data_IF_444453246642
#
_entry.id   IF_444453246642
#
_cell.length_a   1.000
_cell.length_b   1.000
_cell.length_c   1.000
_cell.angle_alpha   90.00
_cell.angle_beta   90.00
_cell.angle_gamma   90.00
#
_symmetry.space_group_name_H-M   'P 1'
#
loop_
_entity.id
_entity.type
_entity.pdbx_description
1 polymer ?
#
# COMPACT_ATOMS: atom_id res chain seq x y z
N UNK A 1 33.41 9.55 17.78
CA UNK A 1 32.19 10.18 18.17
C UNK A 1 31.27 9.57 17.54
N UNK A 2 29.81 8.51 17.75
CA UNK A 2 28.66 8.65 16.77
C UNK A 2 27.63 9.45 17.00
N UNK A 3 27.59 10.11 16.00
CA UNK A 3 26.35 10.57 15.08
C UNK A 3 25.39 10.01 16.19
N UNK A 4 24.17 11.59 16.33
CA UNK A 4 22.88 10.48 16.73
C UNK A 4 21.74 10.23 15.38
N UNK A 5 21.10 9.69 15.82
CA UNK A 5 20.38 9.25 14.78
C UNK A 5 19.12 10.17 13.77
N UNK A 6 18.40 9.93 13.07
CA UNK A 6 17.83 11.07 13.23
C UNK A 6 15.98 10.36 13.61
N UNK A 7 15.50 9.59 14.47
CA UNK A 7 14.75 9.28 15.40
C UNK A 7 14.95 9.75 16.41
N UNK A 8 16.20 10.17 17.62
CA UNK A 8 16.29 10.86 18.18
C UNK A 8 16.36 12.10 18.43
N UNK A 9 17.22 12.49 16.87
CA UNK A 9 16.79 14.14 16.79
C UNK A 9 15.17 14.31 16.44
N UNK A 10 14.51 13.77 16.04
CA UNK A 10 13.07 13.91 15.52
C UNK A 10 12.44 13.81 17.07
N UNK A 11 12.40 12.88 18.05
CA UNK A 11 11.89 12.80 19.38
C UNK A 11 12.18 13.86 19.87
N UNK A 12 13.52 14.54 20.30
CA UNK A 12 13.38 15.71 20.43
C UNK A 12 12.72 16.89 19.88
N UNK A 13 12.42 17.19 18.85
CA UNK A 13 12.34 18.24 18.32
C UNK A 13 10.09 18.12 18.49
N UNK A 14 9.68 16.84 19.30
CA UNK A 14 8.41 16.46 18.88
C UNK A 14 8.22 16.39 20.58
N UNK A 15 9.33 16.93 21.54
CA UNK A 15 9.11 17.25 22.68
C UNK A 15 9.24 15.30 23.66
N UNK A 16 9.14 14.50 22.79
CA UNK A 16 8.77 13.13 23.42
C UNK A 16 10.37 12.46 23.99
N UNK A 17 11.40 13.17 24.39
CA UNK A 17 12.18 12.57 25.17
C UNK A 17 12.08 13.24 26.45
N UNK A 18 12.82 11.74 27.26
CA UNK A 18 13.12 12.00 28.51
C UNK A 18 13.61 13.53 28.80
N UNK A 19 14.27 14.12 30.38
CA UNK A 19 14.78 15.05 30.43
C UNK A 19 16.09 15.04 30.56
N UNK A 20 16.78 13.67 30.73
CA UNK A 20 18.13 13.37 31.05
C UNK A 20 18.34 12.89 29.32
N UNK A 21 17.95 12.24 28.28
CA UNK A 21 18.00 12.15 27.00
C UNK A 21 17.66 13.81 26.15
N UNK A 22 16.79 14.39 26.64
CA UNK A 22 16.99 15.91 25.98
C UNK A 22 18.02 16.82 26.38
N UNK A 23 18.78 16.75 27.78
CA UNK A 23 20.16 17.10 27.86
C UNK A 23 21.14 16.69 27.32
N UNK A 24 20.78 15.61 27.15
CA UNK A 24 22.78 14.94 26.72
C UNK A 24 22.72 14.61 25.09
N UNK A 25 21.21 15.35 24.29
CA UNK A 25 21.54 15.29 22.94
C UNK A 25 21.95 16.75 23.07
N UNK A 26 21.07 17.83 23.72
CA UNK A 26 21.65 19.25 23.24
C UNK A 26 23.11 19.42 23.46
N UNK A 27 23.74 18.74 24.91
CA UNK A 27 25.67 18.62 24.67
C UNK A 27 25.74 17.87 23.60
N UNK A 28 25.02 17.34 22.81
CA UNK A 28 25.85 16.54 21.60
C UNK A 28 25.95 17.64 20.69
N UNK A 29 24.32 18.61 20.40
CA UNK A 29 24.71 19.19 19.41
C UNK A 29 25.33 20.62 19.32
N UNK A 30 25.73 21.02 20.33
CA UNK A 30 26.73 21.68 21.04
C UNK A 30 28.37 21.36 20.17
N UNK A 31 28.66 20.00 20.29
CA UNK A 31 29.39 19.57 19.65
C UNK A 31 30.04 19.23 18.27
N UNK A 32 29.09 19.10 17.60
CA UNK A 32 29.11 18.18 16.50
C UNK A 32 28.27 19.05 15.37
N UNK A 33 28.57 19.45 14.59
CA UNK A 33 28.42 20.18 13.46
C UNK A 33 27.12 19.51 12.21
N UNK A 34 27.65 18.13 12.35
CA UNK A 34 27.16 17.51 11.38
C UNK A 34 25.62 16.84 11.81
N UNK A 35 25.39 16.67 13.35
CA UNK A 35 23.86 16.82 13.69
C UNK A 35 23.04 17.78 13.54
N UNK A 36 23.87 19.10 13.81
CA UNK A 36 23.41 20.76 13.95
C UNK A 36 22.55 20.89 12.47
N UNK A 37 23.54 20.38 11.68
CA UNK A 37 22.95 20.25 9.61
C UNK A 37 21.87 19.45 9.74
N UNK A 38 21.91 18.05 10.25
CA UNK A 38 21.29 17.47 9.72
C UNK A 38 19.29 17.59 10.88
N UNK A 39 19.87 18.11 11.88
CA UNK A 39 18.35 18.75 13.03
C UNK A 39 17.82 20.07 12.08
N UNK A 40 18.79 21.11 11.08
CA UNK A 40 18.16 21.82 10.06
C UNK A 40 17.66 21.58 9.15
N UNK A 41 17.65 19.96 8.66
CA UNK A 41 16.94 20.07 7.36
C UNK A 41 15.92 19.09 7.85
N UNK A 42 15.47 17.98 8.60
CA UNK A 42 14.87 17.57 9.56
C UNK A 42 13.66 18.49 9.97
N UNK A 43 13.86 19.76 10.30
CA UNK A 43 12.79 21.32 10.80
C UNK A 43 12.38 21.73 9.37
N UNK A 44 13.29 22.01 8.45
CA UNK A 44 12.55 22.28 6.89
C UNK A 44 11.86 21.45 6.24
N UNK A 45 11.73 19.94 6.32
CA UNK A 45 11.22 19.22 6.08
C UNK A 45 9.45 19.25 6.79
N UNK A 46 9.81 19.24 8.02
CA UNK A 46 8.66 19.31 9.18
C UNK A 46 7.94 20.52 8.64
N UNK A 47 8.53 21.71 8.24
CA UNK A 47 7.88 23.05 8.13
C UNK A 47 6.98 23.28 6.70
N UNK A 48 7.72 22.11 5.75
CA UNK A 48 6.97 22.26 4.50
C UNK A 48 6.05 21.02 4.58
N UNK A 49 5.43 20.47 5.33
CA UNK A 49 4.60 19.23 5.83
C UNK A 49 3.65 20.31 6.31
N UNK A 50 3.79 20.89 7.46
CA UNK A 50 3.05 21.60 8.21
C UNK A 50 2.19 23.00 7.14
N UNK A 51 2.98 23.63 6.21
CA UNK A 51 2.34 24.06 5.10
C UNK A 51 1.51 23.53 4.40
N UNK A 52 2.13 22.39 3.95
CA UNK A 52 0.47 21.48 2.93
C UNK A 52 -0.53 21.49 3.67
N UNK A 53 -0.58 20.67 5.05
CA UNK A 53 -1.45 20.82 5.27
C UNK A 53 -1.99 21.75 5.86
N UNK A 54 -2.01 23.22 6.21
CA UNK A 54 -2.63 24.51 6.24
C UNK A 54 -3.44 24.46 4.96
N UNK A 55 -2.97 24.44 4.20
CA UNK A 55 -3.54 24.25 2.92
C UNK A 55 -4.75 23.44 2.39
N UNK A 56 -4.95 22.22 3.13
CA UNK A 56 -5.54 21.47 3.42
C UNK A 56 -7.03 21.93 4.38
N UNK A 57 -6.29 22.23 5.43
CA UNK A 57 -7.02 22.72 6.25
C UNK A 57 -8.47 23.73 5.58
N UNK A 58 -9.58 23.29 4.95
CA UNK A 58 -10.56 23.92 4.59
C UNK A 58 -11.54 24.13 5.38
N UNK A 59 -12.13 25.28 5.90
CA UNK A 59 -13.10 25.47 7.02
C UNK A 59 -14.29 24.45 7.31
N UNK A 60 -14.47 24.09 8.26
CA UNK A 60 -15.38 23.26 8.44
C UNK A 60 -16.56 23.10 7.41
N UNK A 61 -16.95 22.16 6.91
CA UNK A 61 -18.15 22.23 6.40
C UNK A 61 -19.59 22.81 7.23
N UNK A 62 -20.51 23.92 6.49
CA UNK A 62 -21.38 24.42 7.70
C UNK A 62 -22.86 23.75 7.81
N UNK A 63 -23.38 23.33 8.70
CA UNK A 63 -23.93 22.73 9.49
C UNK A 63 -25.23 22.55 8.10
N UNK A 64 -25.46 21.28 7.61
CA UNK A 64 -26.35 20.26 7.32
C UNK A 64 -26.03 20.22 5.37
N UNK A 65 -24.32 21.07 4.96
CA UNK A 65 -24.04 20.24 3.89
C UNK A 65 -23.92 18.57 3.68
N UNK A 66 -23.52 18.32 4.41
CA UNK A 66 -23.91 16.37 4.73
C UNK A 66 -25.42 16.10 3.81
N UNK A 67 -25.83 16.52 4.93
CA UNK A 67 -27.71 16.21 4.43
C UNK A 67 -28.36 16.51 3.19
N UNK A 68 -27.67 18.39 2.64
CA UNK A 68 -28.22 18.22 1.11
C UNK A 68 -27.29 18.10 -0.07
N UNK A 69 -26.08 16.88 -0.09
CA UNK A 69 -25.63 16.22 -0.74
C UNK A 69 -26.37 14.87 -0.70
N UNK A 70 -27.12 14.44 0.80
CA UNK A 70 -27.64 13.00 0.49
C UNK A 70 -28.98 13.64 -0.04
N UNK A 71 -29.27 14.53 0.10
CA UNK A 71 -30.97 14.69 -0.59
C UNK A 71 -30.98 14.57 -2.03
N UNK A 72 -29.60 15.58 -2.57
CA UNK A 72 -28.98 15.54 -4.24
C UNK A 72 -29.13 14.36 -5.09
N UNK A 73 -28.38 13.33 -4.01
CA UNK A 73 -28.24 11.98 -4.54
C UNK A 73 -29.17 11.14 -5.04
N UNK A 74 -30.35 11.24 -3.96
CA UNK A 74 -31.61 10.52 -3.71
C UNK A 74 -32.74 11.24 -4.68
N UNK A 75 -32.91 12.35 -5.67
CA UNK A 75 -32.95 12.91 -6.40
C UNK A 75 -32.70 12.79 -7.45
N UNK A 76 -31.14 12.45 -7.87
CA UNK A 76 -30.76 11.94 -8.90
C UNK A 76 -31.04 10.41 -9.33
N UNK A 77 -31.47 9.42 -8.54
CA UNK A 77 -31.47 8.07 -8.97
C UNK A 77 -33.03 8.00 -10.29
N UNK A 78 -32.58 7.76 -11.28
CA UNK A 78 -33.36 7.63 -12.43
C UNK A 78 -34.53 6.19 -11.55
N UNK A 79 -36.06 6.98 -11.86
CA UNK A 79 -37.33 6.04 -11.23
C UNK A 79 -37.60 5.13 -12.37
N UNK A 80 -37.28 3.44 -11.88
CA UNK A 80 -37.12 2.66 -12.62
C UNK A 80 -38.42 2.82 -13.09
N UNK A 81 -39.09 2.96 -14.18
CA UNK A 81 -40.39 3.71 -14.95
C UNK A 81 -40.47 2.73 -16.03
N UNK A 82 -41.20 1.13 -15.98
CA UNK A 82 -41.87 0.98 -17.48
C UNK A 82 -40.76 0.33 -18.42
N UNK A 83 -40.30 -0.60 -18.76
CA UNK A 83 -40.48 -1.17 -20.16
C UNK A 83 -41.14 -1.37 -20.23
N UNK A 84 -41.60 -1.09 -21.75
CA UNK A 84 -42.44 -1.07 -22.66
C UNK A 84 -42.48 -2.82 -22.83
N UNK A 85 -43.66 -3.54 -22.65
CA UNK A 85 -44.00 -4.94 -23.08
C UNK A 85 -43.74 -5.00 -24.80
N UNK A 86 -42.46 -5.17 -25.57
CA UNK A 86 -42.62 -5.95 -27.02
C UNK A 86 -43.38 -7.08 -27.28
N UNK A 87 -45.02 -6.76 -28.07
CA UNK A 87 -45.62 -7.61 -28.47
C UNK A 87 -44.19 -8.31 -29.61
N UNK A 88 -43.64 -9.49 -29.27
CA UNK A 88 -43.62 -10.15 -30.35
C UNK A 88 -44.18 -10.81 -31.78
N UNK A 89 -44.93 -9.80 -32.80
CA UNK A 89 -44.84 -10.94 -34.17
C UNK A 89 -43.78 -11.38 -34.97
N UNK A 90 -43.98 -12.30 -35.06
CA UNK A 90 -43.13 -13.02 -35.60
C UNK A 90 -42.76 -13.22 -37.18
N UNK A 91 -41.88 -12.66 -37.54
CA UNK A 91 -41.85 -12.60 -39.41
C UNK A 91 -40.46 -13.44 -39.50
N UNK A 92 -40.97 -14.63 -40.13
CA UNK A 92 -39.33 -15.31 -40.89
C UNK A 92 -38.30 -14.07 -42.13
N UNK A 93 -37.35 -14.08 -41.77
CA UNK A 93 -36.30 -13.70 -42.57
C UNK A 93 -35.75 -14.63 -44.03
N UNK A 94 -35.76 -14.24 -45.14
CA UNK A 94 -35.64 -14.50 -46.21
C UNK A 94 -34.07 -15.03 -45.58
N UNK A 95 -33.16 -16.23 -46.50
CA UNK A 95 -31.92 -16.22 -46.64
C UNK A 95 -31.21 -15.86 -47.68
N UNK A 96 -30.38 -15.08 -47.46
CA UNK A 96 -29.55 -14.46 -48.73
C UNK A 96 -27.68 -14.75 -48.36
N UNK A 97 -27.32 -15.65 -49.21
CA UNK A 97 -26.23 -16.36 -49.77
C UNK A 97 -25.26 -15.10 -50.27
N UNK A 98 -24.42 -14.53 -50.00
CA UNK A 98 -23.63 -13.68 -50.26
C UNK A 98 -21.90 -13.17 -49.77
N UNK A 99 -21.36 -14.22 -50.14
CA UNK A 99 -20.05 -13.90 -50.57
C UNK A 99 -19.33 -12.46 -50.72
N UNK A 100 -18.15 -11.49 -49.94
CA UNK A 100 -18.27 -10.69 -50.18
C UNK A 100 -16.97 -9.36 -49.07
N UNK A 101 -15.95 -9.79 -49.44
CA UNK A 101 -14.59 -9.11 -49.50
C UNK A 101 -14.41 -8.15 -48.16
N UNK A 102 -13.46 -8.77 -47.55
CA UNK A 102 -12.83 -8.18 -46.46
C UNK A 102 -12.33 -6.73 -46.81
N UNK A 103 -13.14 -5.62 -46.53
CA UNK A 103 -12.65 -3.98 -46.72
C UNK A 103 -11.77 -3.95 -45.54
N UNK A 104 -10.33 -4.04 -45.30
CA UNK A 104 -9.75 -3.38 -44.41
C UNK A 104 -9.60 -1.18 -44.60
N UNK A 105 -10.07 -1.12 -43.80
CA UNK A 105 -9.60 0.59 -43.44
C UNK A 105 -10.14 1.05 -42.19
N UNK A 106 -9.70 1.92 -41.33
CA UNK A 106 -9.06 2.16 -40.38
C UNK A 106 -9.48 3.31 -39.11
N UNK A 107 -9.23 1.78 -37.97
CA UNK A 107 -9.54 2.27 -36.27
C UNK A 107 -8.79 3.35 -35.50
N UNK A 108 -8.18 4.49 -36.16
CA UNK A 108 -6.48 4.94 -35.67
C UNK A 108 -7.35 6.30 -34.75
N UNK A 109 -8.44 6.88 -35.39
CA UNK A 109 -8.84 8.31 -34.82
C UNK A 109 -9.71 8.71 -34.22
N UNK A 110 -10.30 7.40 -33.71
CA UNK A 110 -11.05 8.34 -32.24
C UNK A 110 -11.34 7.66 -31.39
N UNK A 111 -10.06 7.61 -30.68
CA UNK A 111 -9.92 7.42 -29.18
C UNK A 111 -9.45 8.70 -28.31
N UNK A 112 -9.08 9.99 -29.52
CA UNK A 112 -8.49 11.06 -28.12
C UNK A 112 -9.81 11.91 -27.86
N UNK A 113 -10.91 11.68 -28.53
CA UNK A 113 -11.95 12.82 -27.93
C UNK A 113 -13.08 12.12 -27.47
N UNK A 114 -13.04 10.69 -26.62
CA UNK A 114 -13.22 10.22 -25.38
C UNK A 114 -12.62 10.17 -24.23
N UNK A 115 -11.59 10.55 -24.12
CA UNK A 115 -11.05 10.83 -22.89
C UNK A 115 -10.92 12.50 -22.18
N UNK A 116 -11.69 13.28 -22.86
CA UNK A 116 -11.87 14.50 -21.90
C UNK A 116 -12.96 14.89 -21.70
N UNK A 117 -13.82 14.23 -22.27
CA UNK A 117 -15.22 14.52 -21.57
C UNK A 117 -15.71 13.37 -20.60
N UNK A 118 -15.12 12.49 -19.65
CA UNK A 118 -15.49 11.77 -18.98
C UNK A 118 -15.48 12.10 -17.81
N UNK A 119 -15.33 12.84 -17.23
CA UNK A 119 -15.19 13.46 -15.39
C UNK A 119 -16.51 13.84 -15.05
N UNK A 120 -17.81 13.86 -15.58
CA UNK A 120 -19.01 14.03 -15.24
C UNK A 120 -20.02 13.32 -14.37
N UNK A 121 -20.29 11.81 -15.38
CA UNK A 121 -21.59 11.08 -15.54
C UNK A 121 -20.98 9.67 -15.14
N UNK A 122 -21.19 9.04 -13.43
CA UNK A 122 -20.92 7.71 -13.73
C UNK A 122 -21.54 7.42 -11.87
N UNK A 123 -22.24 8.41 -11.60
CA UNK A 123 -23.10 7.73 -10.28
C UNK A 123 -24.40 7.52 -10.19
N UNK A 124 -24.63 6.89 -11.44
CA UNK A 124 -25.78 6.24 -11.80
C UNK A 124 -26.38 4.94 -12.91
N UNK A 125 -25.26 4.38 -12.28
CA UNK A 125 -25.27 2.97 -12.87
C UNK A 125 -25.47 1.96 -11.58
N UNK A 126 -26.34 1.28 -11.54
CA UNK A 126 -26.85 0.77 -10.11
C UNK A 126 -26.61 -0.52 -10.18
N UNK A 127 -25.02 -0.71 -11.02
CA UNK A 127 -24.93 -2.35 -10.94
C UNK A 127 -23.43 -2.61 -11.98
N UNK A 128 -22.80 -1.79 -11.18
CA UNK A 128 -21.26 -1.46 -10.92
C UNK A 128 -20.30 -2.99 -10.33
N UNK A 129 -19.58 -3.52 -10.59
CA UNK A 129 -18.94 -4.82 -9.52
C UNK A 129 -17.73 -3.89 -8.59
N UNK A 130 -16.97 -2.69 -8.96
CA UNK A 130 -16.76 -2.12 -7.75
C UNK A 130 -17.14 -1.87 -7.02
N UNK A 131 -18.72 -1.52 -6.85
CA UNK A 131 -19.22 -1.43 -5.72
C UNK A 131 -19.40 -2.81 -4.64
N UNK A 132 -19.80 -3.41 -5.03
CA UNK A 132 -19.73 -5.26 -4.24
C UNK A 132 -18.13 -5.25 -3.77
N UNK A 133 -17.11 -5.21 -4.30
CA UNK A 133 -15.49 -4.97 -3.75
C UNK A 133 -15.92 -4.02 -2.11
N UNK A 134 -16.28 -2.91 -2.88
CA UNK A 134 -16.42 -2.15 -1.33
C UNK A 134 -16.91 -3.11 -0.49
N UNK A 135 -18.48 -2.59 -0.46
CA UNK A 135 -19.35 -3.37 0.38
C UNK A 135 -19.38 -4.44 1.67
N UNK A 136 -18.66 -5.48 0.64
CA UNK A 136 -18.00 -7.13 1.13
C UNK A 136 -16.39 -6.64 2.00
N UNK A 137 -15.58 -5.82 1.81
CA UNK A 137 -14.46 -5.25 2.74
C UNK A 137 -14.64 -4.63 3.66
N UNK A 138 -15.99 -3.80 3.61
CA UNK A 138 -16.61 -2.79 5.23
C UNK A 138 -17.20 -3.83 5.88
N UNK A 139 -18.41 -4.67 5.39
CA UNK A 139 -19.09 -5.49 5.71
C UNK A 139 -18.20 -6.36 6.79
N UNK A 140 -17.08 -6.91 6.54
CA UNK A 140 -16.21 -7.96 7.37
C UNK A 140 -15.14 -7.10 8.33
N UNK A 141 -15.28 -6.11 7.97
CA UNK A 141 -14.44 -4.71 9.33
C UNK A 141 -15.60 -5.01 10.60
N UNK A 142 -16.71 -4.52 10.17
CA UNK A 142 -17.92 -4.11 11.28
C UNK A 142 -18.22 -5.32 12.05
N UNK A 143 -18.22 -6.73 11.76
CA UNK A 143 -18.08 -7.84 12.34
C UNK A 143 -17.51 -7.87 13.50
N UNK A 144 -16.25 -7.76 13.11
CA UNK A 144 -14.95 -7.58 14.39
C UNK A 144 -15.03 -6.44 15.27
N UNK A 145 -15.63 -4.88 15.35
CA UNK A 145 -16.26 -4.29 16.34
C UNK A 145 -17.29 -4.78 16.97
N UNK A 146 -18.21 -5.02 16.36
CA UNK A 146 -19.57 -5.43 16.78
C UNK A 146 -19.97 -6.58 18.15
N UNK A 147 -18.75 -7.44 18.63
CA UNK A 147 -18.94 -8.56 19.24
C UNK A 147 -19.00 -8.16 20.90
N UNK A 148 -19.84 -7.78 21.71
CA UNK A 148 -20.49 -7.27 23.24
C UNK A 148 -19.65 -8.72 24.09
N UNK A 149 -18.68 -9.19 24.02
CA UNK A 149 -18.34 -9.97 24.64
C UNK A 149 -16.58 -10.49 24.84
N UNK A 150 -16.03 -9.12 25.98
CA UNK A 150 -14.97 -9.46 26.38
C UNK A 150 -14.85 -8.22 27.39
N UNK A 151 -15.83 -8.54 28.36
CA UNK A 151 -16.24 -7.77 29.35
C UNK A 151 -14.64 -8.11 30.01
N UNK A 152 -13.93 -7.25 30.76
CA UNK A 152 -12.51 -7.51 31.66
C UNK A 152 -12.99 -8.18 33.43
N UNK A 153 -12.73 -9.28 33.08
CA UNK A 153 -11.84 -10.01 34.30
C UNK A 153 -10.53 -9.64 34.84
N UNK A 154 -9.92 -9.10 35.72
CA UNK A 154 -8.55 -9.05 36.11
C UNK A 154 -7.95 -10.28 36.78
N UNK A 155 -6.90 -10.85 36.34
CA UNK A 155 -6.81 -12.11 37.06
C UNK A 155 -5.12 -11.99 37.62
N UNK A 156 -5.00 -11.54 38.68
CA UNK A 156 -3.32 -11.13 39.66
C UNK A 156 -2.33 -12.47 38.74
N UNK A 157 -1.29 -12.38 38.66
CA UNK A 157 -0.45 -13.11 38.43
C UNK A 157 0.21 -13.95 38.96
N UNK A 158 0.97 -15.00 38.52
CA UNK A 158 2.02 -16.16 38.79
C UNK A 158 3.57 -15.51 38.88
N UNK A 159 4.64 -15.86 39.83
CA UNK A 159 5.96 -15.38 39.70
C UNK A 159 6.32 -16.53 39.12
N UNK A 160 7.55 -15.39 38.20
CA UNK A 160 8.80 -16.19 37.97
C UNK A 160 9.17 -17.36 37.38
N UNK A 161 9.26 -17.64 36.42
CA UNK A 161 10.54 -18.75 35.66
C UNK A 161 11.57 -18.20 34.49
N UNK A 162 12.38 -17.88 34.64
CA UNK A 162 13.35 -17.05 33.76
C UNK A 162 13.14 -16.41 32.27
N UNK A 163 14.53 -15.50 31.95
CA UNK A 163 14.22 -15.10 30.64
C UNK A 163 14.05 -16.23 29.21
N UNK A 164 13.25 -16.65 28.87
CA UNK A 164 13.06 -16.75 27.33
C UNK A 164 13.62 -16.11 26.09
N UNK A 165 14.61 -15.95 25.90
CA UNK A 165 15.16 -15.08 24.87
C UNK A 165 14.54 -16.26 23.38
N UNK A 166 13.46 -15.34 23.20
CA UNK A 166 13.21 -15.84 21.41
C UNK A 166 12.63 -14.28 21.03
N UNK A 167 13.26 -13.33 19.81
CA UNK A 167 12.76 -11.99 19.82
C UNK A 167 14.08 -11.10 19.51
N UNK A 168 14.95 -11.30 18.60
CA UNK A 168 16.35 -10.88 18.79
C UNK A 168 15.64 -9.71 17.41
N UNK A 169 15.38 -8.23 18.27
CA UNK A 169 15.05 -7.29 18.03
C UNK A 169 16.09 -6.36 18.10
N UNK A 170 17.59 -7.04 17.04
CA UNK A 170 18.92 -7.05 17.44
C UNK A 170 18.84 -5.43 16.47
N UNK A 171 18.42 -4.04 16.48
CA UNK A 171 19.54 -3.32 16.51
C UNK A 171 20.80 -3.16 16.40
N UNK A 172 21.08 -3.95 15.63
CA UNK A 172 22.95 -3.80 15.73
C UNK A 172 23.28 -3.04 14.08
N UNK A 173 24.41 -1.80 14.25
CA UNK A 173 24.62 -0.68 12.99
C UNK A 173 24.62 -1.45 11.64
N UNK A 174 23.48 -1.23 10.63
CA UNK A 174 23.65 -1.34 9.36
C UNK A 174 22.45 -2.57 9.17
N UNK A 175 21.98 -3.15 10.29
CA UNK A 175 20.38 -3.79 9.84
C UNK A 175 19.47 -3.07 9.66
N UNK A 176 18.91 -3.06 8.53
CA UNK A 176 17.54 -1.84 8.31
C UNK A 176 16.54 -3.38 9.02
N UNK A 177 15.62 -2.07 9.72
CA UNK A 177 14.46 -3.03 9.97
C UNK A 177 13.53 -3.46 9.35
N UNK A 178 12.88 -5.05 9.85
CA UNK A 178 12.67 -5.72 8.98
C UNK A 178 11.65 -6.86 9.00
N UNK A 179 11.09 -7.71 8.84
CA UNK A 179 10.47 -8.95 9.32
C UNK A 179 10.53 -10.33 8.65
N UNK A 180 10.86 -11.19 9.11
CA UNK A 180 10.80 -12.76 8.30
C UNK A 180 9.55 -13.67 8.93
N UNK A 181 9.84 -14.32 7.93
CA UNK A 181 8.22 -15.26 7.94
C UNK A 181 8.57 -16.54 7.16
N UNK A 182 8.28 -17.90 8.20
CA UNK A 182 8.43 -19.02 7.88
C UNK A 182 7.41 -19.56 6.79
N UNK A 183 7.29 -19.77 5.03
CA UNK A 183 6.21 -19.96 4.76
C UNK A 183 5.32 -21.34 5.61
N UNK A 184 4.05 -21.38 5.44
CA UNK A 184 3.59 -22.37 6.29
C UNK A 184 3.09 -22.92 4.59
N UNK A 185 2.62 -22.16 3.21
CA UNK A 185 1.82 -22.59 1.79
C UNK A 185 3.08 -22.72 1.22
N UNK A 186 2.37 -22.89 -0.27
CA UNK A 186 3.86 -23.09 -1.23
C UNK A 186 3.38 -21.99 -2.32
N UNK A 187 2.89 -20.98 -1.46
CA UNK A 187 2.90 -19.34 -2.22
C UNK A 187 3.17 -18.24 -0.90
N UNK A 188 4.07 -17.12 -1.66
CA UNK A 188 4.80 -16.50 -0.76
C UNK A 188 3.97 -15.13 -1.61
N UNK A 189 3.46 -13.94 -1.15
CA UNK A 189 2.96 -12.43 -1.58
C UNK A 189 3.84 -11.10 -0.82
N UNK A 190 4.67 -10.33 -1.71
CA UNK A 190 5.33 -9.07 -0.81
C UNK A 190 4.83 -8.27 -1.58
N UNK A 191 3.58 -7.22 -0.64
CA UNK A 191 3.30 -6.12 -1.09
C UNK A 191 3.79 -4.90 -0.44
N UNK A 192 4.06 -4.01 -1.57
CA UNK A 192 5.07 -2.53 -0.92
C UNK A 192 3.87 -1.64 -1.41
N UNK A 193 3.63 -0.92 -0.27
CA UNK A 193 2.43 0.24 -0.69
C UNK A 193 2.90 1.43 -0.12
N UNK A 194 2.36 2.61 -1.03
CA UNK A 194 3.33 4.04 -0.53
C UNK A 194 4.44 4.08 -0.77
N UNK A 195 5.62 3.21 -1.95
CA UNK A 195 6.72 3.24 -1.45
C UNK A 195 6.80 4.36 -3.08
N UNK A 196 7.93 5.42 -2.91
CA UNK A 196 8.25 6.73 -2.68
C UNK A 196 9.00 5.89 -4.48
N UNK A 197 8.49 7.10 -5.79
CA UNK A 197 9.64 6.95 -6.96
C UNK A 197 10.49 7.28 -7.09
N UNK A 198 11.55 6.38 -7.16
CA UNK A 198 12.66 6.35 -7.15
C UNK A 198 13.41 5.60 -6.13
N UNK A 199 12.74 4.71 -5.33
CA UNK A 199 12.89 3.43 -4.56
C UNK A 199 13.77 2.00 -5.61
N UNK A 200 14.53 2.02 -4.57
CA UNK A 200 15.43 0.42 -5.48
C UNK A 200 14.70 -0.50 -4.62
N UNK A 201 14.31 -1.59 -5.68
CA UNK A 201 13.93 -2.91 -4.39
C UNK A 201 14.32 -4.02 -4.84
N UNK A 202 15.48 -4.23 -4.19
CA UNK A 202 16.65 -5.55 -3.99
C UNK A 202 16.04 -6.72 -3.70
N UNK A 203 15.59 -7.49 -4.68
CA UNK A 203 15.06 -8.95 -4.65
C UNK A 203 16.12 -10.22 -4.73
N UNK A 204 15.98 -10.65 -3.40
CA UNK A 204 17.01 -11.96 -3.26
C UNK A 204 16.62 -13.17 -3.23
N UNK A 205 16.99 -14.21 -3.71
CA UNK A 205 16.94 -15.41 -3.71
C UNK A 205 17.19 -16.30 -2.84
N UNK A 206 16.43 -16.53 -1.54
CA UNK A 206 17.31 -17.30 -0.86
C UNK A 206 16.71 -18.70 -0.48
N UNK A 207 17.93 -19.56 -0.55
CA UNK A 207 18.01 -20.72 0.00
C UNK A 207 16.54 -21.14 1.10
N UNK A 208 15.52 -22.13 1.36
CA UNK A 208 14.73 -22.54 2.16
C UNK A 208 13.78 -21.70 2.19
N UNK A 209 13.18 -21.73 3.43
CA UNK A 209 10.93 -21.60 3.39
C UNK A 209 11.17 -20.12 4.35
N UNK A 210 12.23 -19.32 4.08
CA UNK A 210 11.99 -17.75 5.10
C UNK A 210 12.11 -17.00 3.96
N UNK A 211 11.04 -16.66 4.40
CA UNK A 211 10.40 -14.86 3.05
C UNK A 211 10.40 -13.76 4.23
N UNK A 212 11.30 -12.72 3.52
CA UNK A 212 11.66 -11.54 4.19
C UNK A 212 11.48 -10.15 3.45
N UNK A 213 11.07 -9.14 4.90
CA UNK A 213 11.63 -7.63 3.52
C UNK A 213 11.84 -6.87 4.75
N UNK A 214 12.86 -5.98 4.34
CA UNK A 214 13.38 -4.83 5.63
C UNK A 214 13.77 -3.70 4.41
N UNK A 215 13.67 -2.74 5.16
CA UNK A 215 13.59 -0.99 4.35
C UNK A 215 14.15 -0.58 5.80
N UNK A 216 14.59 0.79 5.28
CA UNK A 216 15.19 1.86 6.81
C UNK A 216 13.39 2.79 6.88
N UNK A 217 13.73 3.57 7.67
CA UNK A 217 12.57 4.60 7.82
C UNK A 217 12.12 5.29 6.43
N UNK A 218 10.58 5.74 6.77
CA UNK A 218 9.86 5.51 7.59
C UNK A 218 8.46 4.17 7.21
N UNK A 219 9.53 3.05 7.23
CA UNK A 219 8.66 1.81 6.86
C UNK A 219 7.98 1.19 7.93
N UNK A 220 6.42 0.37 7.71
CA UNK A 220 6.27 -0.21 8.52
C UNK A 220 5.98 -1.01 8.17
N UNK A 221 5.76 -2.34 8.80
CA UNK A 221 5.53 -4.08 8.33
C UNK A 221 4.58 -4.20 8.88
N UNK A 222 3.99 -5.61 7.79
CA UNK A 222 2.39 -5.96 8.36
C UNK A 222 2.85 -7.84 8.08
N UNK A 223 2.46 -8.49 8.84
CA UNK A 223 2.36 -10.05 8.33
C UNK A 223 1.45 -10.61 8.51
N UNK A 224 1.04 -11.76 7.30
CA UNK A 224 -0.32 -12.80 7.80
C UNK A 224 0.31 -13.74 6.99
N UNK A 225 -0.71 -14.83 7.27
CA UNK A 225 -0.10 -16.08 6.33
C UNK A 225 -0.17 -15.78 4.81
N UNK A 226 1.35 -16.60 4.44
CA UNK A 226 1.46 -16.34 3.18
C UNK A 226 1.72 -14.99 2.64
N UNK A 227 2.26 -13.75 3.27
CA UNK A 227 1.91 -12.34 3.04
C UNK A 227 2.72 -11.70 3.88
N UNK A 228 3.65 -10.84 3.17
CA UNK A 228 4.75 -9.53 3.61
C UNK A 228 3.46 -7.93 3.08
N UNK A 229 3.55 -7.35 4.09
CA UNK A 229 3.26 -6.21 3.45
C UNK A 229 4.42 -4.97 4.07
N UNK A 230 4.91 -4.02 3.08
CA UNK A 230 5.44 -2.88 3.50
C UNK A 230 4.80 -1.94 3.11
N UNK A 231 5.21 -0.77 4.08
CA UNK A 231 4.15 0.32 3.71
C UNK A 231 5.22 1.73 3.73
N UNK A 232 5.36 2.62 3.02
CA UNK A 232 5.56 3.91 3.26
C UNK A 232 7.52 3.74 2.99
N UNK A 233 8.18 2.77 2.85
CA UNK A 233 9.46 2.60 2.83
C UNK A 233 10.01 3.39 1.74
N UNK A 234 10.61 4.23 1.43
CA UNK A 234 11.87 4.55 0.51
C UNK A 234 13.21 4.65 0.53
N UNK A 235 13.88 4.90 -0.46
CA UNK A 235 15.67 4.86 -0.78
C UNK A 235 15.95 3.40 -1.65
N UNK A 236 15.83 2.37 -0.09
CA UNK A 236 15.78 0.95 -0.61
C UNK A 236 14.94 -0.01 0.35
N UNK A 237 14.97 -0.39 -0.23
CA UNK A 237 13.81 -2.18 0.06
C UNK A 237 14.52 -3.53 -0.35
N UNK A 238 14.38 -4.39 0.80
CA UNK A 238 15.18 -5.56 0.58
C UNK A 238 14.24 -6.24 0.74
N UNK A 239 13.71 -7.59 -0.46
CA UNK A 239 12.91 -8.74 -0.21
C UNK A 239 13.38 -10.08 -0.65
N UNK A 240 13.21 -10.71 0.66
CA UNK A 240 14.21 -12.04 0.33
C UNK A 240 12.76 -13.48 -0.17
N UNK A 241 12.58 -13.67 -0.81
CA UNK A 241 12.18 -14.89 -1.41
C UNK A 241 12.95 -16.12 -1.62
N UNK A 242 11.90 -17.26 -0.78
CA UNK A 242 12.71 -18.45 -0.57
C UNK A 242 12.68 -19.07 -2.27
N UNK A 243 13.83 -19.59 -2.20
CA UNK A 243 13.65 -20.57 -3.94
C UNK A 243 12.57 -22.00 -3.26
N UNK A 244 12.28 -21.87 -2.02
CA UNK A 244 11.50 -23.34 -2.16
C UNK A 244 10.23 -22.83 -2.39
N UNK A 245 9.59 -21.97 -2.23
CA UNK A 245 8.47 -21.79 -2.99
C UNK A 245 7.70 -21.84 -3.97
N UNK A 246 6.82 -22.74 -3.97
CA UNK A 246 6.14 -23.09 -5.60
C UNK A 246 5.83 -21.89 -6.73
N UNK A 247 4.99 -20.78 -6.02
CA UNK A 247 5.15 -18.89 -6.36
C UNK A 247 5.57 -18.38 -5.86
N UNK A 248 6.00 -17.07 -6.36
CA UNK A 248 6.08 -15.95 -5.09
C UNK A 248 6.21 -14.56 -6.22
N UNK A 249 5.21 -13.21 -5.48
CA UNK A 249 4.80 -11.97 -6.07
C UNK A 249 5.18 -10.85 -5.36
N UNK A 250 5.83 -10.39 -6.09
CA UNK A 250 5.97 -8.72 -6.05
C UNK A 250 5.11 -7.55 -6.18
N UNK A 251 3.80 -7.40 -5.41
CA UNK A 251 3.16 -6.04 -5.75
C UNK A 251 3.35 -4.48 -5.38
N UNK A 252 4.06 -3.36 -6.11
CA UNK A 252 4.19 -2.42 -6.08
C UNK A 252 3.46 -1.29 -6.08
N UNK A 253 2.77 -0.60 -5.23
CA UNK A 253 1.77 0.35 -5.46
C UNK A 253 0.74 0.00 -6.37
N UNK A 254 0.24 -1.45 -6.10
CA UNK A 254 -0.82 -1.84 -7.04
C UNK A 254 -0.49 -2.61 -8.59
N UNK A 255 0.49 -2.02 -8.75
CA UNK A 255 1.02 -3.12 -9.63
C UNK A 255 2.05 -4.43 -9.87
N UNK A 256 2.13 -5.52 -9.99
CA UNK A 256 2.53 -6.32 -10.46
C UNK A 256 4.29 -6.05 -10.91
N UNK A 257 5.54 -6.19 -9.95
CA UNK A 257 6.66 -6.20 -10.51
C UNK A 257 7.42 -7.39 -10.93
N UNK A 258 6.79 -8.28 -9.79
CA UNK A 258 7.57 -9.30 -10.40
C UNK A 258 6.92 -11.09 -9.63
N UNK A 259 6.74 -12.20 -10.60
CA UNK A 259 6.37 -13.17 -10.40
C UNK A 259 6.89 -14.42 -10.83
N UNK A 260 7.25 -15.06 -9.75
CA UNK A 260 7.45 -16.40 -10.02
C UNK A 260 6.78 -17.74 -9.66
N UNK A 261 6.95 -18.77 -10.95
CA UNK A 261 5.91 -20.13 -10.81
C UNK A 261 7.11 -21.10 -11.20
N UNK A 262 7.64 -21.74 -9.84
CA UNK A 262 8.40 -22.76 -10.60
C UNK A 262 10.07 -21.91 -10.98
N UNK A 263 10.54 -22.63 -11.95
CA UNK A 263 11.74 -21.93 -12.82
C UNK A 263 11.37 -20.35 -13.60
N UNK A 264 10.39 -20.09 -13.75
CA UNK A 264 9.98 -19.26 -14.59
C UNK A 264 9.81 -17.99 -13.71
N UNK A 265 10.26 -16.72 -14.09
CA UNK A 265 10.47 -15.30 -13.61
C UNK A 265 10.10 -13.94 -14.48
N UNK A 266 8.74 -13.61 -13.98
CA UNK A 266 8.82 -12.55 -15.25
C UNK A 266 8.55 -11.65 -14.11
N UNK A 267 9.05 -10.62 -15.34
CA UNK A 267 9.63 -9.29 -14.30
C UNK A 267 8.91 -7.78 -15.34
N UNK A 268 8.27 -7.01 -14.52
CA UNK A 268 7.87 -6.38 -15.82
C UNK A 268 7.82 -4.69 -14.65
N UNK A 269 8.52 -4.87 -13.18
CA UNK A 269 9.56 -3.84 -13.39
C UNK A 269 10.88 -3.26 -13.97
N UNK A 270 10.98 -1.64 -13.91
CA UNK A 270 12.04 -1.45 -14.12
C UNK A 270 13.37 -1.95 -13.61
N UNK A 271 14.39 -3.09 -14.58
CA UNK A 271 15.40 -3.48 -14.01
C UNK A 271 16.23 -2.38 -14.22
N UNK A 272 17.27 -2.39 -12.59
CA UNK A 272 18.62 -1.88 -12.94
C UNK A 272 20.21 -2.82 -13.16
N UNK A 273 19.33 -4.25 -12.53
CA UNK A 273 20.39 -5.32 -12.49
C UNK A 273 19.78 -6.47 -12.40
N UNK A 274 20.04 -8.00 -13.20
CA UNK A 274 19.92 -9.10 -12.74
C UNK A 274 21.06 -9.71 -12.83
N UNK A 275 20.51 -10.61 -12.19
CA UNK A 275 21.67 -11.89 -11.74
C UNK A 275 20.97 -12.96 -11.16
N UNK A 276 21.93 -14.23 -11.06
CA UNK A 276 21.01 -15.64 -10.64
C UNK A 276 20.06 -15.42 -9.41
N UNK A 277 20.82 -14.77 -8.27
CA UNK A 277 20.87 -14.61 -7.06
C UNK A 277 19.89 -13.25 -6.89
N UNK A 278 19.81 -12.41 -7.21
CA UNK A 278 19.87 -10.88 -7.16
C UNK A 278 18.70 -10.23 -8.20
N UNK A 279 17.71 -9.29 -8.22
CA UNK A 279 17.25 -8.75 -9.23
C UNK A 279 16.93 -6.89 -8.29
N UNK A 280 17.25 -6.42 -9.37
CA UNK A 280 17.50 -4.94 -8.56
C UNK A 280 15.99 -4.09 -9.34
N UNK A 281 15.30 -3.45 -9.07
CA UNK A 281 14.24 -2.43 -9.69
C UNK A 281 13.67 -1.99 -9.13
N UNK A 282 13.68 -1.25 -10.38
CA UNK A 282 13.55 0.87 -9.83
C UNK A 282 12.08 0.78 -9.66
N UNK A 283 11.61 1.94 -8.78
CA UNK A 283 10.24 2.57 -8.88
C UNK A 283 10.27 3.54 -9.87
N UNK A 284 9.01 3.66 -10.79
CA UNK A 284 8.96 4.86 -11.20
C UNK A 284 9.14 6.40 -11.17
#
# INVERSE_FOLDING_TARGET
>A
MTHLDDGRLRAMMDDELSDSDASSVRLHLEDCNPCVTRLAELEERSALVARALTQLDTAAPPTGAHSAVLERIEASRPSRASRPTRHDTRAEPPRSDGRGRFSRTPFARAAMLTLFLGASVATALPASPVRGWIASGWARAVDLFSSPENALTPVSPPEYGGPISNGDVGAQDGVLPGVRVDITGDEISVVLRGIDSGTTIVVRMVPGREAGASAGDPATFRTAEGRIEVLNAAGVVFVDLPQEATSASIEVNGGIYLRTAGERTDVTGTILLRTTDEIHLRVP
#
